data_IF_265701486936
#
_entry.id   IF_265701486936
#
_cell.length_a   1.000
_cell.length_b   1.000
_cell.length_c   1.000
_cell.angle_alpha   90.00
_cell.angle_beta   90.00
_cell.angle_gamma   90.00
#
_symmetry.space_group_name_H-M   'P 1'
#
loop_
_entity.id
_entity.type
_entity.pdbx_description
1 polymer ?
#
# COMPACT_ATOMS: atom_id res chain seq x y z
N UNK A 1 1.20 4.67 -0.35
CA UNK A 1 1.66 4.20 0.61
C UNK A 1 3.48 4.06 0.44
N UNK A 2 4.14 3.77 1.51
CA UNK A 2 5.64 3.60 1.57
C UNK A 2 5.79 3.26 0.57
N UNK A 3 5.66 2.09 -0.05
CA UNK A 3 5.77 1.13 -0.84
C UNK A 3 5.98 1.66 -2.01
N UNK A 4 5.52 2.37 -2.90
CA UNK A 4 5.55 3.12 -4.09
C UNK A 4 7.12 3.74 -4.43
N UNK A 5 7.47 4.31 -2.64
CA UNK A 5 8.51 5.00 -2.38
C UNK A 5 9.69 4.19 -2.30
N UNK A 6 9.64 2.70 -1.99
CA UNK A 6 10.68 2.29 -1.87
C UNK A 6 11.19 1.59 -3.11
N UNK A 7 10.96 1.21 -3.90
CA UNK A 7 10.98 1.08 -4.94
C UNK A 7 12.01 2.27 -5.70
N UNK A 8 11.24 3.34 -6.04
CA UNK A 8 12.61 4.57 -6.60
C UNK A 8 13.84 4.59 -5.53
N UNK A 9 13.50 4.66 -4.38
CA UNK A 9 14.94 4.77 -3.07
C UNK A 9 16.14 3.67 -3.20
N UNK A 10 15.49 2.68 -3.77
CA UNK A 10 16.45 1.51 -3.66
C UNK A 10 17.25 1.92 -5.28
N UNK A 11 16.69 2.30 -6.56
CA UNK A 11 17.64 2.24 -8.03
C UNK A 11 17.34 3.46 -8.10
N UNK A 12 17.31 4.63 -7.17
CA UNK A 12 17.55 5.87 -7.27
C UNK A 12 17.18 6.83 -8.64
N UNK A 13 16.03 6.00 -9.17
CA UNK A 13 15.71 6.81 -10.51
C UNK A 13 14.44 7.33 -10.71
N UNK A 14 14.15 8.44 -11.67
CA UNK A 14 12.54 8.55 -11.48
C UNK A 14 11.65 7.82 -11.49
N UNK A 15 10.84 8.29 -10.65
CA UNK A 15 9.54 7.42 -10.57
C UNK A 15 8.62 7.38 -11.86
N UNK A 16 8.61 6.03 -11.93
CA UNK A 16 7.15 6.04 -13.74
C UNK A 16 5.57 6.38 -12.84
N UNK A 17 5.61 6.16 -11.69
CA UNK A 17 4.66 6.54 -10.93
C UNK A 17 4.47 7.55 -9.78
N UNK A 18 3.16 8.49 -9.88
CA UNK A 18 3.17 9.60 -8.70
C UNK A 18 1.71 8.69 -7.37
N UNK A 19 2.21 10.05 -6.60
CA UNK A 19 1.52 9.52 -5.19
C UNK A 19 0.63 10.52 -5.60
N UNK A 20 -0.59 10.40 -5.00
CA UNK A 20 -1.93 11.23 -5.23
C UNK A 20 -2.57 11.45 -3.85
N UNK A 21 -2.67 12.48 -2.85
CA UNK A 21 -3.57 12.08 -1.87
C UNK A 21 -5.15 12.24 -2.16
N UNK A 22 -5.94 11.56 -1.54
CA UNK A 22 -7.08 11.96 -1.50
C UNK A 22 -8.19 12.87 -0.98
N UNK A 23 -7.44 13.09 0.36
CA UNK A 23 -8.26 13.98 1.31
C UNK A 23 -7.03 14.58 1.72
N UNK A 24 -7.51 15.79 2.92
CA UNK A 24 -5.87 16.54 3.71
C UNK A 24 -5.27 15.77 4.11
N UNK A 25 -4.00 15.80 3.83
CA UNK A 25 -2.96 14.79 4.63
C UNK A 25 -1.77 15.66 5.46
N UNK A 26 -1.37 15.55 6.38
CA UNK A 26 -0.21 16.28 7.07
C UNK A 26 1.41 14.80 6.03
N UNK A 27 2.00 14.93 5.15
CA UNK A 27 3.23 14.50 5.19
C UNK A 27 4.52 14.62 5.89
N UNK A 28 5.53 13.59 6.18
CA UNK A 28 6.51 13.95 6.40
C UNK A 28 7.53 13.41 5.23
N UNK A 29 8.24 14.40 4.72
CA UNK A 29 9.09 13.83 3.77
C UNK A 29 10.54 14.26 4.48
N UNK A 30 11.68 13.24 3.72
CA UNK A 30 13.04 12.48 4.39
C UNK A 30 13.78 12.60 2.56
N UNK A 31 14.97 13.25 2.29
CA UNK A 31 15.98 12.29 1.43
C UNK A 31 16.34 11.10 1.49
N UNK A 32 16.37 10.75 0.47
CA UNK A 32 17.00 9.43 0.63
C UNK A 32 18.53 9.43 1.25
N UNK A 33 19.33 10.20 0.71
CA UNK A 33 20.65 10.11 1.53
C UNK A 33 20.82 10.60 2.69
N UNK A 34 20.30 11.51 3.28
CA UNK A 34 19.66 11.66 5.14
C UNK A 34 19.17 10.67 5.79
N UNK A 35 18.07 9.43 4.92
CA UNK A 35 17.84 8.33 5.27
C UNK A 35 19.21 7.39 5.70
N UNK A 36 19.97 7.18 4.69
CA UNK A 36 20.80 6.07 4.43
C UNK A 36 21.64 6.80 5.68
N UNK A 37 22.23 7.77 5.45
CA UNK A 37 23.10 8.57 6.68
C UNK A 37 22.37 8.26 8.52
N UNK A 38 21.68 8.36 8.18
CA UNK A 38 21.02 8.17 9.53
C UNK A 38 20.84 6.37 9.99
N UNK A 39 20.66 5.79 9.00
CA UNK A 39 20.79 4.40 9.16
C UNK A 39 22.34 3.71 9.46
N UNK A 40 23.06 4.41 8.64
CA UNK A 40 24.74 4.02 9.28
C UNK A 40 25.31 4.54 10.54
N UNK A 41 24.46 5.44 10.38
CA UNK A 41 24.70 6.06 12.25
C UNK A 41 24.31 5.50 13.35
N UNK A 42 22.91 5.58 13.19
CA UNK A 42 22.18 4.66 14.55
C UNK A 42 21.48 3.58 14.05
N UNK A 43 21.72 2.76 14.81
CA UNK A 43 21.77 1.32 15.15
C UNK A 43 20.03 0.67 15.16
N UNK A 44 19.72 1.77 16.04
CA UNK A 44 18.25 1.52 16.24
C UNK A 44 17.44 2.30 15.09
N UNK A 45 17.37 3.23 14.17
CA UNK A 45 16.96 3.85 13.51
C UNK A 45 17.22 2.59 12.12
N UNK A 46 18.23 1.89 12.01
CA UNK A 46 18.48 1.12 11.04
C UNK A 46 17.35 -0.11 11.02
N UNK A 47 17.51 -0.96 12.75
CA UNK A 47 16.55 -1.79 13.12
C UNK A 47 15.02 -1.11 12.65
N UNK A 48 14.87 -0.13 12.84
CA UNK A 48 13.55 -0.07 12.70
C UNK A 48 13.17 0.15 11.00
N UNK A 49 13.72 0.78 10.36
CA UNK A 49 13.84 0.83 8.72
C UNK A 49 13.38 -1.05 8.48
N UNK A 50 14.58 -2.25 8.94
CA UNK A 50 14.67 -3.15 8.79
C UNK A 50 13.27 -3.83 9.09
N UNK A 51 12.62 -3.59 10.07
CA UNK A 51 11.07 -3.91 10.71
C UNK A 51 10.23 -3.37 9.60
N UNK A 52 10.26 -2.27 9.11
CA UNK A 52 9.69 -1.95 8.45
C UNK A 52 9.43 -2.24 7.10
N UNK A 53 10.33 -2.43 6.85
CA UNK A 53 10.82 -3.02 5.56
C UNK A 53 9.84 -4.53 4.89
N UNK A 54 10.30 -5.35 6.38
CA UNK A 54 10.09 -6.79 7.06
C UNK A 54 8.24 -6.88 6.37
N UNK A 55 7.88 -5.93 7.36
CA UNK A 55 6.26 -5.76 7.56
C UNK A 55 5.04 -4.95 5.72
N UNK A 56 6.19 -4.33 5.55
CA UNK A 56 5.81 -3.97 4.10
C UNK A 56 5.54 -5.23 3.25
N UNK A 57 7.10 -5.87 3.32
CA UNK A 57 7.14 -6.82 2.12
C UNK A 57 6.51 -7.99 2.43
N UNK A 58 5.69 -8.52 4.24
CA UNK A 58 4.84 -9.70 4.40
C UNK A 58 3.63 -9.53 3.81
N UNK A 59 3.19 -7.89 4.20
CA UNK A 59 1.66 -7.40 3.57
C UNK A 59 1.92 -7.15 2.17
N UNK A 60 2.80 -6.76 1.20
CA UNK A 60 2.65 -7.55 -0.24
C UNK A 60 2.66 -8.59 -0.98
N UNK A 61 3.64 -9.31 -0.03
CA UNK A 61 3.69 -10.87 -0.18
C UNK A 61 2.03 -11.60 0.00
N UNK A 62 1.26 -10.94 1.15
CA UNK A 62 -0.05 -11.44 1.25
C UNK A 62 -0.77 -11.00 0.40
N UNK A 63 -0.92 -9.90 0.14
CA UNK A 63 -2.04 -9.55 -1.15
C UNK A 63 -1.89 -9.69 -2.42
N UNK A 64 -0.05 -10.41 -2.68
CA UNK A 64 0.09 -10.96 -4.09
C UNK A 64 -0.89 -11.96 -4.02
N UNK A 65 -0.24 -12.96 -3.27
CA UNK A 65 -1.24 -14.35 -2.94
C UNK A 65 -3.24 -14.49 -2.59
N UNK A 66 -3.42 -13.35 -1.85
CA UNK A 66 -5.10 -13.11 -2.58
C UNK A 66 -5.16 -12.83 -3.71
N UNK A 67 -4.74 -11.97 -4.63
CA UNK A 67 -4.90 -11.63 -5.85
C UNK A 67 -4.99 -12.64 -6.80
N UNK A 68 -3.87 -13.70 -6.56
CA UNK A 68 -3.65 -15.46 -7.15
C UNK A 68 -4.44 -15.85 -6.76
N UNK A 69 -5.12 -16.62 -5.38
CA UNK A 69 -5.91 -17.40 -4.85
C UNK A 69 -7.46 -17.19 -4.43
N UNK A 70 -7.78 -16.04 -4.26
CA UNK A 70 -8.94 -15.47 -3.64
C UNK A 70 -9.87 -15.28 -5.14
N UNK A 71 -11.27 -15.39 -4.89
CA UNK A 71 -12.44 -14.79 -5.80
C UNK A 71 -12.82 -13.61 -5.55
N UNK A 72 -13.30 -12.68 -6.27
CA UNK A 72 -13.49 -11.27 -6.09
C UNK A 72 -14.02 -10.96 -4.86
N UNK A 73 -15.25 -11.46 -4.30
CA UNK A 73 -15.87 -11.51 -3.03
C UNK A 73 -14.94 -11.68 -1.79
N UNK A 74 -14.17 -12.58 -1.41
CA UNK A 74 -13.17 -12.63 -0.71
C UNK A 74 -12.14 -11.64 -0.40
N UNK A 75 -11.50 -10.79 -1.63
CA UNK A 75 -10.63 -10.11 -1.80
C UNK A 75 -11.43 -9.03 -0.95
N UNK A 76 -12.60 -8.56 -1.62
CA UNK A 76 -13.12 -7.91 -0.98
C UNK A 76 -13.37 -7.84 0.56
N UNK A 77 -13.80 -8.71 0.72
CA UNK A 77 -14.29 -9.18 2.33
C UNK A 77 -12.69 -8.95 3.34
N UNK A 78 -11.76 -9.50 2.61
CA UNK A 78 -10.23 -9.05 3.26
C UNK A 78 -10.21 -7.72 3.36
N UNK A 79 -10.45 -7.32 2.36
CA UNK A 79 -10.35 -5.95 2.44
C UNK A 79 -10.68 -4.59 3.83
N UNK A 80 -11.98 -5.44 3.84
CA UNK A 80 -13.04 -4.56 4.58
C UNK A 80 -12.30 -5.15 5.92
N UNK A 81 -11.75 -6.40 6.38
CA UNK A 81 -11.36 -6.90 7.62
C UNK A 81 -10.41 -5.45 7.79
N UNK A 82 -9.59 -5.35 7.21
CA UNK A 82 -7.84 -4.77 6.92
C UNK A 82 -8.55 -3.12 7.25
N UNK A 83 -8.94 -2.27 6.42
CA UNK A 83 -8.72 -1.40 6.71
C UNK A 83 -10.75 -1.14 6.41
N UNK A 84 -11.51 -1.10 7.36
CA UNK A 84 -12.58 -0.84 8.18
C UNK A 84 -13.46 0.02 7.55
N UNK A 85 -12.79 1.31 7.90
CA UNK A 85 -13.12 2.60 7.44
C UNK A 85 -13.00 3.14 6.24
N UNK A 86 -11.96 2.64 5.24
CA UNK A 86 -11.49 2.88 3.37
C UNK A 86 -12.64 3.37 2.82
N UNK A 87 -13.37 1.79 2.86
CA UNK A 87 -14.28 1.86 1.68
C UNK A 87 -15.52 3.10 1.68
N UNK A 88 -15.81 3.76 2.90
CA UNK A 88 -16.36 5.03 3.36
C UNK A 88 -15.75 6.16 2.64
N UNK A 89 -14.44 6.18 2.97
CA UNK A 89 -13.54 7.74 2.94
C UNK A 89 -13.08 7.87 1.18
N UNK A 90 -12.95 6.79 0.69
CA UNK A 90 -12.59 6.99 -0.96
C UNK A 90 -13.56 6.54 -2.07
N UNK A 91 -13.30 7.14 -3.37
CA UNK A 91 -14.17 6.21 -4.53
C UNK A 91 -14.38 5.08 -4.62
N UNK A 92 -15.20 4.50 -4.99
CA UNK A 92 -15.14 3.01 -5.37
C UNK A 92 -14.14 2.32 -6.18
N UNK A 93 -13.98 3.20 -7.03
CA UNK A 93 -12.79 3.18 -8.33
C UNK A 93 -11.62 2.97 -7.83
N UNK A 94 -11.40 3.36 -7.12
CA UNK A 94 -9.52 3.13 -6.33
C UNK A 94 -9.71 1.86 -5.83
N UNK A 95 -11.01 1.72 -4.84
CA UNK A 95 -11.16 0.06 -4.20
C UNK A 95 -11.20 -0.82 -5.06
N UNK A 96 -11.85 -0.98 -6.64
CA UNK A 96 -11.81 -1.72 -7.40
C UNK A 96 -10.64 -2.18 -7.89
N UNK A 97 -9.81 -0.91 -7.87
CA UNK A 97 -8.09 -0.63 -8.89
C UNK A 97 -7.18 -1.73 -7.74
N UNK A 98 -7.59 -1.21 -6.68
CA UNK A 98 -6.96 -1.48 -5.69
C UNK A 98 -6.76 -3.56 -5.08
N UNK A 99 -8.00 -4.00 -5.50
CA UNK A 99 -8.39 -5.03 -5.20
C UNK A 99 -8.12 -5.73 -6.48
N UNK A 100 -7.59 -5.06 -7.65
CA UNK A 100 -7.52 -5.56 -9.36
C UNK A 100 -9.05 -6.47 -9.61
N UNK A 101 -9.90 -5.17 -9.81
CA UNK A 101 -11.68 -6.16 -10.02
C UNK A 101 -12.16 -4.94 -11.13
N UNK A 102 -13.02 -4.67 -11.63
CA UNK A 102 -13.43 -4.11 -12.00
C UNK A 102 -15.19 -3.07 -11.29
N UNK A 103 -15.04 -1.62 -11.60
CA UNK A 103 -16.00 -1.35 -11.04
C UNK A 103 -17.57 -1.89 -10.80
N UNK A 104 -18.08 -3.02 -11.88
CA UNK A 104 -19.15 -3.63 -12.06
C UNK A 104 -18.88 -4.86 -11.20
N UNK A 105 -17.67 -5.36 -10.99
CA UNK A 105 -18.22 -6.61 -10.62
C UNK A 105 -17.54 -6.21 -8.80
N UNK A 106 -16.97 -5.07 -8.35
CA UNK A 106 -17.04 -4.40 -7.02
C UNK A 106 -18.36 -4.21 -6.50
N UNK A 107 -19.71 -3.61 -7.66
CA UNK A 107 -20.80 -3.45 -7.20
C UNK A 107 -21.59 -4.66 -6.78
N UNK A 108 -21.31 -5.76 -8.04
CA UNK A 108 -21.97 -6.76 -7.84
C UNK A 108 -21.41 -7.43 -6.37
N UNK A 109 -20.44 -7.65 -5.98
CA UNK A 109 -19.53 -8.47 -5.24
C UNK A 109 -20.08 -7.74 -3.32
N UNK A 110 -20.48 -6.41 -3.52
CA UNK A 110 -21.00 -5.33 -2.39
C UNK A 110 -22.90 -5.88 -2.11
N UNK A 111 -23.26 -5.70 -3.75
CA UNK A 111 -25.21 -6.12 -3.46
C UNK A 111 -25.05 -7.52 -2.98
N UNK A 112 -24.15 -8.55 -2.99
CA UNK A 112 -24.78 -9.74 -2.62
C UNK A 112 -24.02 -9.79 -1.18
N UNK A 113 -25.18 -9.88 -0.02
CA UNK A 113 -24.76 -10.03 1.13
C UNK A 113 -24.35 -11.45 1.53
#
# INVERSE_FOLDING_TARGET
GSEMCIRDRYYQQPSVESIETLSDCKIYVIHIDKLNALYETYIDIANWGRILHQNVNKELSHMFVERLQLPPKERYEQFNRRYPRLINRVKLKYVAAFLGISIYTLSRVRAKK
#
